data_IF_465021349414
#
_entry.id   IF_465021349414
#
_cell.length_a   1.000
_cell.length_b   1.000
_cell.length_c   1.000
_cell.angle_alpha   90.00
_cell.angle_beta   90.00
_cell.angle_gamma   90.00
#
_symmetry.space_group_name_H-M   'P 1'
#
loop_
_entity.id
_entity.type
_entity.pdbx_description
1 polymer ?
#
# COMPACT_ATOMS: atom_id res chain seq x y z
N UNK A 1 -19.16 1.68 -6.92
CA UNK A 1 -20.03 2.77 -7.44
C UNK A 1 -19.23 4.01 -7.72
N UNK A 2 -18.90 4.30 -8.80
CA UNK A 2 -17.92 5.77 -9.07
C UNK A 2 -18.51 7.04 -9.21
N UNK A 3 -17.31 7.32 -7.41
CA UNK A 3 -17.78 8.32 -7.70
C UNK A 3 -17.15 9.63 -8.59
N UNK A 4 -17.97 10.33 -8.59
CA UNK A 4 -17.86 11.45 -9.81
C UNK A 4 -17.49 13.32 -8.90
N UNK A 5 -16.44 13.65 -9.03
CA UNK A 5 -16.36 14.89 -8.65
C UNK A 5 -17.06 16.14 -9.35
N UNK A 6 -17.65 17.28 -8.78
CA UNK A 6 -18.45 18.15 -9.26
C UNK A 6 -17.25 19.32 -9.55
N UNK A 7 -16.97 19.52 -10.62
CA UNK A 7 -15.83 20.78 -10.83
C UNK A 7 -16.34 22.06 -10.85
N UNK A 8 -17.70 22.07 -11.00
CA UNK A 8 -18.57 23.52 -11.21
C UNK A 8 -18.89 23.73 -9.60
N UNK A 9 -19.44 22.97 -8.37
CA UNK A 9 -19.62 22.90 -7.36
C UNK A 9 -18.21 22.81 -6.38
N UNK A 10 -17.03 22.32 -7.24
CA UNK A 10 -15.96 22.65 -6.42
C UNK A 10 -15.08 24.21 -6.20
N UNK A 11 -15.27 24.28 -7.97
CA UNK A 11 -15.19 26.36 -8.34
C UNK A 11 -15.91 27.40 -7.05
N UNK A 12 -17.00 26.80 -7.21
CA UNK A 12 -18.28 27.75 -5.95
C UNK A 12 -17.82 27.53 -4.80
N UNK A 13 -17.56 26.48 -4.38
CA UNK A 13 -17.04 26.86 -3.36
C UNK A 13 -15.17 27.39 -2.78
N UNK A 14 -14.81 27.29 -3.53
CA UNK A 14 -13.35 28.02 -3.68
C UNK A 14 -13.46 29.20 -3.75
N UNK A 15 -15.08 29.79 -4.39
CA UNK A 15 -15.04 30.97 -4.47
C UNK A 15 -13.73 31.92 -5.74
N UNK A 16 -14.22 33.17 -6.67
CA UNK A 16 -13.42 33.28 -7.90
C UNK A 16 -12.23 33.93 -7.57
N UNK A 17 -12.09 34.53 -6.27
CA UNK A 17 -10.11 34.56 -6.29
C UNK A 17 -9.84 33.23 -6.68
N UNK A 18 -9.59 32.60 -5.61
CA UNK A 18 -9.33 31.48 -5.19
C UNK A 18 -9.08 30.70 -6.83
N UNK A 19 -9.89 30.42 -7.56
CA UNK A 19 -10.02 29.86 -8.63
C UNK A 19 -9.26 30.66 -9.97
N UNK A 20 -9.26 31.86 -9.96
CA UNK A 20 -8.38 32.41 -10.36
C UNK A 20 -6.97 32.09 -10.38
N UNK A 21 -6.05 32.14 -8.68
CA UNK A 21 -5.30 32.04 -8.56
C UNK A 21 -4.66 30.76 -8.43
N UNK A 22 -5.59 29.57 -8.63
CA UNK A 22 -5.55 28.17 -9.14
C UNK A 22 -5.15 28.21 -10.78
N UNK A 23 -6.22 29.18 -11.03
CA UNK A 23 -6.09 29.00 -13.05
C UNK A 23 -5.09 29.74 -13.28
N UNK A 24 -4.17 30.56 -12.98
CA UNK A 24 -3.11 31.36 -13.07
C UNK A 24 -1.41 30.09 -12.76
N UNK A 25 -2.05 29.11 -11.32
CA UNK A 25 -0.93 28.10 -11.49
C UNK A 25 -1.41 27.29 -11.86
N UNK A 26 -1.72 26.99 -12.65
CA UNK A 26 -2.00 25.90 -13.94
C UNK A 26 -1.59 26.49 -15.16
N UNK A 27 -1.92 27.19 -15.33
CA UNK A 27 -1.21 28.29 -16.66
C UNK A 27 0.40 28.22 -16.74
N UNK A 28 0.64 28.45 -15.76
CA UNK A 28 2.35 28.65 -14.78
C UNK A 28 2.76 26.92 -15.17
N UNK A 29 1.94 25.96 -15.29
CA UNK A 29 2.13 24.43 -15.50
C UNK A 29 2.92 23.77 -13.84
N UNK A 30 1.66 24.31 -13.20
CA UNK A 30 1.78 23.95 -11.75
C UNK A 30 0.62 23.25 -11.22
N UNK A 31 -0.01 22.26 -10.61
CA UNK A 31 2.19 20.99 -10.56
C UNK A 31 2.28 20.23 -11.43
N UNK A 32 3.78 20.30 -11.33
CA UNK A 32 4.75 19.77 -12.93
C UNK A 32 3.98 18.14 -12.61
N UNK A 33 4.02 17.82 -11.87
CA UNK A 33 3.62 16.24 -11.21
C UNK A 33 2.66 16.28 -10.44
N UNK A 34 1.42 14.97 -10.31
CA UNK A 34 0.70 14.47 -9.50
C UNK A 34 0.37 13.26 -9.35
N UNK A 35 0.25 12.41 -8.29
CA UNK A 35 0.61 11.03 -7.99
C UNK A 35 -0.58 10.61 -7.12
N UNK A 36 -1.41 9.51 -7.84
CA UNK A 36 -2.39 8.93 -6.69
C UNK A 36 -1.74 8.58 -5.22
N UNK A 37 -2.56 9.02 -4.44
CA UNK A 37 -1.91 8.68 -2.81
C UNK A 37 -3.19 8.91 -1.81
N UNK A 38 -3.47 7.63 -1.14
CA UNK A 38 -4.62 7.58 0.13
C UNK A 38 -6.07 7.45 -0.54
N UNK A 39 -6.60 7.28 -2.47
CA UNK A 39 -6.89 7.06 -2.82
C UNK A 39 -7.82 8.65 -3.06
N UNK A 40 -6.85 9.27 -2.90
CA UNK A 40 -6.85 10.45 -3.73
C UNK A 40 -6.07 11.50 -4.23
N UNK A 41 -5.21 12.71 -4.90
CA UNK A 41 -4.18 12.67 -5.83
C UNK A 41 -3.55 13.73 -4.84
N UNK A 42 -1.94 13.71 -4.87
CA UNK A 42 -1.02 14.47 -4.41
C UNK A 42 -0.19 15.19 -5.34
N UNK A 43 0.31 16.14 -5.09
CA UNK A 43 1.26 16.88 -5.85
C UNK A 43 1.94 18.14 -4.85
N UNK A 44 3.20 18.25 -5.54
CA UNK A 44 3.71 20.46 -5.24
C UNK A 44 3.66 20.92 -5.87
N UNK A 45 2.78 22.07 -5.36
CA UNK A 45 2.85 23.15 -5.79
C UNK A 45 3.80 24.79 -5.75
N UNK A 46 4.44 24.90 -6.84
CA UNK A 46 5.64 26.16 -6.46
C UNK A 46 4.58 27.50 -7.29
N UNK A 47 4.49 28.22 -6.06
CA UNK A 47 4.35 29.90 -6.57
C UNK A 47 5.55 30.39 -6.48
N UNK A 48 5.43 31.73 -7.76
CA UNK A 48 6.26 32.78 -7.82
C UNK A 48 7.11 33.10 -6.74
N UNK A 49 8.31 32.98 -6.09
CA UNK A 49 8.21 33.68 -4.72
C UNK A 49 8.22 33.17 -3.16
N UNK A 50 7.60 32.02 -3.42
CA UNK A 50 7.02 31.35 -2.67
C UNK A 50 7.65 29.48 -2.09
N UNK A 51 7.87 29.26 -0.88
CA UNK A 51 8.62 27.79 -0.68
C UNK A 51 7.45 26.87 -1.74
N UNK A 52 7.57 25.60 -1.98
CA UNK A 52 6.55 24.59 -2.99
C UNK A 52 5.91 24.29 -1.48
N UNK A 53 4.83 24.21 -1.90
CA UNK A 53 3.55 23.35 -0.82
C UNK A 53 3.07 22.10 -1.21
N UNK A 54 3.16 21.45 -0.54
CA UNK A 54 3.12 20.34 -0.91
C UNK A 54 1.16 19.99 -0.47
N UNK A 55 0.54 19.34 -1.30
CA UNK A 55 -0.92 19.34 -1.34
C UNK A 55 -1.25 17.95 -1.70
N UNK A 56 -2.79 17.90 -0.84
CA UNK A 56 -3.25 16.80 -1.22
C UNK A 56 -4.53 16.86 -1.23
N UNK A 57 -5.16 16.26 -1.96
CA UNK A 57 -6.94 16.03 -2.21
C UNK A 57 -7.89 14.95 -2.12
N UNK A 58 -8.97 14.92 -1.90
CA UNK A 58 -9.57 13.25 -2.01
C UNK A 58 -10.69 13.19 -1.13
N UNK A 59 -11.63 12.26 -1.47
CA UNK A 59 -12.72 11.90 -0.97
C UNK A 59 -12.93 11.14 0.04
N UNK A 60 -13.38 11.78 1.53
CA UNK A 60 -13.32 11.12 2.42
C UNK A 60 -14.75 10.63 3.03
N UNK A 61 -15.10 10.14 4.17
CA UNK A 61 -16.82 9.90 4.92
C UNK A 61 -17.37 11.61 5.15
N UNK A 62 -16.37 12.59 5.33
CA UNK A 62 -17.22 13.84 5.12
C UNK A 62 -17.21 14.91 4.17
N UNK A 63 -16.71 13.96 2.99
CA UNK A 63 -16.54 14.71 1.98
C UNK A 63 -15.99 15.15 1.17
N UNK A 64 -15.62 15.58 -0.05
CA UNK A 64 -13.99 16.48 -0.33
C UNK A 64 -13.44 17.13 0.70
N UNK A 65 -12.37 16.53 0.64
CA UNK A 65 -11.00 17.18 1.68
C UNK A 65 -9.56 17.56 1.05
N UNK A 66 -9.33 18.24 1.62
CA UNK A 66 -7.77 19.46 0.66
C UNK A 66 -7.04 19.28 2.34
N UNK A 67 -5.55 18.95 1.91
CA UNK A 67 -4.66 19.02 3.19
C UNK A 67 -3.67 20.09 2.19
N UNK A 68 -2.83 20.76 2.74
CA UNK A 68 -1.70 22.05 1.54
C UNK A 68 -1.17 22.30 3.18
N UNK A 69 0.14 22.24 3.17
CA UNK A 69 1.16 22.88 4.13
C UNK A 69 1.03 24.65 3.93
N UNK A 70 0.28 25.30 2.77
CA UNK A 70 -0.05 26.57 2.81
C UNK A 70 -0.53 27.44 4.08
N UNK A 71 0.29 28.75 3.99
CA UNK A 71 -0.67 29.39 5.24
C UNK A 71 -2.79 29.11 5.16
N UNK A 72 -3.13 29.72 4.10
CA UNK A 72 -4.55 29.35 3.91
C UNK A 72 -5.33 27.99 3.76
N UNK A 73 -4.96 26.94 4.43
CA UNK A 73 -5.11 25.46 4.57
C UNK A 73 -6.28 25.24 5.15
N UNK A 74 -6.77 26.23 5.32
CA UNK A 74 -8.08 26.01 6.52
C UNK A 74 -10.04 25.67 5.79
N UNK A 75 -9.57 26.29 3.92
CA UNK A 75 -9.67 26.24 2.98
C UNK A 75 -9.58 25.61 1.71
N UNK A 76 -10.60 25.56 1.45
CA UNK A 76 -9.93 24.90 -0.09
C UNK A 76 -9.19 26.20 -0.62
N UNK A 77 -8.11 26.03 -0.72
CA UNK A 77 -6.95 27.25 -1.63
C UNK A 77 -6.76 27.12 -2.73
N UNK A 78 -5.95 27.85 -3.31
CA UNK A 78 -5.65 28.06 -4.63
C UNK A 78 -4.73 26.60 -5.14
N UNK A 79 -3.79 25.98 -4.02
CA UNK A 79 -2.96 24.69 -4.75
C UNK A 79 -3.71 23.48 -4.62
N UNK A 80 -4.83 23.51 -3.96
CA UNK A 80 -5.33 22.67 -3.58
C UNK A 80 -6.80 22.41 -5.06
N UNK A 81 -7.26 23.47 -5.13
CA UNK A 81 -7.81 23.88 -6.17
C UNK A 81 -7.16 23.42 -7.88
N UNK A 82 -5.77 23.81 -7.80
CA UNK A 82 -5.01 22.99 -8.92
C UNK A 82 -4.43 22.31 -9.10
N UNK A 83 -4.36 21.64 -8.60
CA UNK A 83 -4.03 20.02 -8.05
C UNK A 83 -5.27 19.42 -8.48
N UNK A 84 -6.37 19.54 -7.83
CA UNK A 84 -7.78 18.74 -8.00
C UNK A 84 -7.91 19.20 -9.48
N UNK A 85 -8.04 20.44 -10.50
CA UNK A 85 -8.51 20.46 -11.81
C UNK A 85 -7.18 19.66 -12.13
N UNK A 86 -6.35 19.68 -12.28
CA UNK A 86 -5.31 18.79 -12.54
C UNK A 86 -5.63 17.19 -12.62
N UNK A 87 -5.34 16.89 -11.41
CA UNK A 87 -5.87 15.43 -11.48
C UNK A 87 -7.15 14.96 -11.80
N UNK A 88 -8.39 15.66 -12.08
CA UNK A 88 -9.45 16.08 -12.76
C UNK A 88 -9.29 15.38 -14.62
N UNK A 89 -8.24 16.70 -14.72
CA UNK A 89 -7.79 16.50 -16.42
C UNK A 89 -7.07 14.84 -16.75
N UNK A 90 -6.04 14.21 -15.88
CA UNK A 90 -5.62 13.59 -15.74
C UNK A 90 -6.07 12.44 -15.43
N UNK A 91 -7.84 12.52 -15.64
CA UNK A 91 -8.34 11.44 -15.07
C UNK A 91 -8.32 10.62 -13.92
N UNK A 92 -7.48 10.59 -12.91
CA UNK A 92 -6.78 9.75 -11.93
C UNK A 92 -8.17 9.12 -11.38
N UNK A 93 -7.70 7.66 -11.15
CA UNK A 93 -8.61 7.32 -9.92
C UNK A 93 -9.05 7.73 -8.48
N UNK A 94 -10.17 8.13 -7.86
CA UNK A 94 -11.07 8.39 -6.41
C UNK A 94 -11.55 7.53 -5.98
N UNK A 95 -11.10 7.27 -4.79
CA UNK A 95 -11.68 6.36 -3.48
C UNK A 95 -12.90 7.37 -2.83
N UNK A 96 -13.94 6.48 -2.84
CA UNK A 96 -14.97 7.20 -1.78
C UNK A 96 -15.14 6.72 -0.45
N UNK A 97 -13.75 6.44 0.04
CA UNK A 97 -13.00 6.38 1.63
C UNK A 97 -11.31 6.75 1.04
N UNK A 98 -11.34 8.09 0.68
CA UNK A 98 -9.31 8.41 0.45
C UNK A 98 -9.26 8.57 1.85
N UNK A 99 -7.71 8.28 1.91
CA UNK A 99 -7.24 8.79 3.42
C UNK A 99 -6.06 9.63 3.22
N UNK A 100 -6.45 10.79 3.96
CA UNK A 100 -5.94 11.87 4.15
C UNK A 100 -4.68 11.51 4.62
N UNK A 101 -2.92 12.37 3.79
CA UNK A 101 -1.55 11.87 5.23
C UNK A 101 -2.13 12.12 6.47
N UNK A 102 -2.90 12.91 6.88
CA UNK A 102 -2.66 13.50 8.18
C UNK A 102 -3.84 12.66 8.78
N UNK A 103 -4.64 11.70 8.90
CA UNK A 103 -5.14 10.77 9.15
C UNK A 103 -4.16 9.36 9.65
N UNK A 104 -3.62 9.19 9.04
CA UNK A 104 -2.29 8.05 9.09
C UNK A 104 -1.36 8.51 10.38
N UNK A 105 -1.85 7.50 11.28
CA UNK A 105 -1.01 7.58 12.27
C UNK A 105 0.33 7.18 12.56
N UNK A 106 1.01 8.14 11.95
CA UNK A 106 2.88 8.63 12.18
C UNK A 106 3.17 7.68 13.20
N UNK A 107 4.01 6.67 13.23
CA UNK A 107 4.71 5.84 14.42
C UNK A 107 5.65 7.07 14.85
N UNK A 108 5.97 7.39 16.12
CA UNK A 108 6.48 8.43 16.78
C UNK A 108 7.55 8.57 16.35
N UNK A 109 8.37 7.15 16.42
CA UNK A 109 10.01 7.45 15.65
C UNK A 109 9.75 7.95 14.19
N UNK A 110 8.86 7.63 13.64
CA UNK A 110 9.16 7.67 11.96
C UNK A 110 8.77 9.24 11.67
N UNK A 111 7.92 9.83 12.32
CA UNK A 111 7.68 11.27 12.70
C UNK A 111 9.25 11.97 12.93
N UNK A 112 10.13 11.36 14.55
CA UNK A 112 10.68 12.25 14.29
C UNK A 112 12.15 11.90 13.50
N UNK A 113 12.25 11.22 12.91
CA UNK A 113 12.94 10.99 11.46
C UNK A 113 12.79 11.95 10.02
N UNK A 114 11.23 12.37 10.55
CA UNK A 114 10.98 13.18 9.54
C UNK A 114 11.58 14.25 9.80
N UNK A 115 11.26 14.92 10.81
CA UNK A 115 11.68 16.10 11.38
C UNK A 115 13.49 16.02 11.10
N UNK A 116 13.71 15.20 11.40
CA UNK A 116 15.35 15.31 10.96
C UNK A 116 15.78 15.15 9.33
N UNK A 117 14.60 14.39 8.65
CA UNK A 117 15.01 14.46 7.13
C UNK A 117 14.75 16.19 6.64
N UNK A 118 13.75 16.63 7.26
CA UNK A 118 13.40 18.35 7.16
C UNK A 118 14.78 18.93 6.98
N UNK A 119 15.55 18.82 7.62
CA UNK A 119 17.18 19.68 7.68
C UNK A 119 17.93 18.83 7.12
N UNK A 120 17.86 18.02 6.12
CA UNK A 120 18.60 17.63 5.06
C UNK A 120 18.32 18.39 3.89
N UNK A 121 19.61 18.65 3.08
CA UNK A 121 19.87 19.54 1.92
C UNK A 121 18.82 18.03 0.62
N UNK A 122 18.17 18.35 -0.47
CA UNK A 122 17.03 17.42 -0.57
C UNK A 122 17.95 16.35 -1.63
N UNK A 123 19.12 17.05 -2.39
CA UNK A 123 19.95 16.32 -3.45
C UNK A 123 20.64 15.43 -2.02
N UNK A 124 21.11 15.29 -1.22
CA UNK A 124 22.06 14.69 -0.07
C UNK A 124 20.92 13.68 0.40
N UNK A 125 19.90 13.67 1.00
CA UNK A 125 18.55 12.93 1.11
C UNK A 125 18.46 11.83 0.35
N UNK A 126 18.33 12.46 -1.07
CA UNK A 126 17.96 11.20 -2.47
C UNK A 126 19.33 10.20 -2.24
N UNK A 127 20.35 10.67 -2.26
CA UNK A 127 21.77 9.78 -2.35
C UNK A 127 21.24 8.94 -1.18
N UNK A 128 20.89 9.53 -0.13
CA UNK A 128 21.05 8.71 1.25
C UNK A 128 19.46 7.10 0.75
N UNK A 129 18.69 7.77 0.52
CA UNK A 129 17.82 7.36 0.13
C UNK A 129 17.98 5.91 -0.93
N UNK A 130 19.14 6.24 -2.22
CA UNK A 130 19.39 5.73 -3.15
C UNK A 130 20.20 4.62 -2.61
N UNK A 131 21.30 4.53 -1.85
CA UNK A 131 22.56 4.20 -1.55
C UNK A 131 22.05 3.01 -0.78
N UNK A 132 20.48 3.11 0.18
CA UNK A 132 19.80 2.03 0.73
C UNK A 132 19.08 1.04 0.16
N UNK A 133 18.34 1.75 -0.75
CA UNK A 133 17.70 1.17 -1.88
C UNK A 133 18.70 0.42 -2.31
N UNK A 134 20.01 0.70 -2.80
CA UNK A 134 21.12 -0.44 -3.37
C UNK A 134 20.90 -1.12 -2.88
N UNK A 135 20.84 -1.55 -1.43
CA UNK A 135 21.10 -2.46 -0.42
C UNK A 135 19.91 -3.46 0.02
N UNK A 136 18.93 -2.98 -0.42
CA UNK A 136 17.49 -3.66 0.30
C UNK A 136 16.31 -3.73 -1.42
N UNK A 137 16.14 -4.76 -1.62
CA UNK A 137 15.13 -5.06 -2.94
C UNK A 137 13.92 -4.33 -2.71
N UNK A 138 13.45 -4.60 -1.27
CA UNK A 138 11.94 -3.97 -1.02
C UNK A 138 11.62 -2.64 -1.23
N UNK A 139 12.93 -1.82 -0.45
CA UNK A 139 12.90 -0.03 -0.69
C UNK A 139 13.49 0.03 -1.98
N UNK A 140 14.32 -0.80 -2.82
CA UNK A 140 14.12 -0.52 -4.60
C UNK A 140 13.24 -0.81 -4.95
N UNK A 141 12.64 -1.10 -5.02
CA UNK A 141 10.92 -1.99 -5.74
C UNK A 141 9.97 -1.04 -5.22
N UNK A 142 9.88 -0.25 -3.49
CA UNK A 142 8.88 0.46 -2.90
C UNK A 142 9.10 2.34 -3.78
N UNK A 143 10.60 2.27 -4.07
CA UNK A 143 11.25 3.13 -4.69
C UNK A 143 10.50 3.75 -6.12
N UNK A 144 10.82 2.36 -6.61
CA UNK A 144 10.60 2.14 -8.27
C UNK A 144 9.02 2.51 -8.26
N UNK A 145 8.14 2.04 -7.86
CA UNK A 145 6.74 1.99 -7.51
C UNK A 145 6.10 3.31 -7.45
N UNK A 146 7.12 4.05 -6.69
CA UNK A 146 6.55 5.36 -6.28
C UNK A 146 7.09 6.65 -7.79
N UNK A 147 7.96 6.04 -7.75
CA UNK A 147 8.46 6.91 -9.11
C UNK A 147 7.56 6.39 -10.46
N UNK A 148 6.72 5.36 -10.34
CA UNK A 148 5.96 4.92 -11.61
C UNK A 148 6.78 4.43 -12.95
N UNK A 149 7.69 3.55 -12.04
CA UNK A 149 8.30 2.83 -12.97
C UNK A 149 8.53 1.63 -13.35
N UNK A 150 7.32 0.83 -12.48
CA UNK A 150 7.31 -0.89 -12.28
C UNK A 150 5.84 -1.16 -12.87
N UNK A 151 6.25 -1.80 -13.81
CA UNK A 151 4.60 -2.30 -15.06
C UNK A 151 4.47 -3.66 -13.51
N UNK A 152 2.78 -3.81 -14.06
CA UNK A 152 2.12 -5.08 -13.88
C UNK A 152 3.24 -6.37 -14.31
N UNK A 153 3.32 -7.31 -12.82
CA UNK A 153 3.73 -8.76 -13.38
C UNK A 153 3.25 -9.01 -14.30
N UNK A 154 4.01 -9.82 -15.30
CA UNK A 154 3.72 -10.63 -16.42
C UNK A 154 3.89 -12.15 -16.11
N UNK A 155 2.90 -13.03 -16.60
CA UNK A 155 2.64 -14.22 -16.77
C UNK A 155 3.80 -15.41 -15.95
N UNK A 156 4.94 -14.94 -17.10
CA UNK A 156 6.10 -15.66 -17.06
C UNK A 156 6.61 -15.30 -15.37
N UNK A 157 6.89 -13.86 -15.15
CA UNK A 157 7.56 -13.54 -13.52
C UNK A 157 6.34 -14.32 -12.47
N UNK A 158 5.39 -14.23 -13.03
CA UNK A 158 4.74 -14.88 -12.10
C UNK A 158 4.67 -16.34 -11.22
N UNK A 159 4.71 -17.16 -12.47
CA UNK A 159 5.23 -18.27 -12.69
C UNK A 159 6.44 -18.84 -12.12
N UNK A 160 7.54 -17.60 -12.47
CA UNK A 160 8.77 -17.98 -11.57
C UNK A 160 8.65 -18.01 -10.44
N UNK A 161 7.97 -16.79 -9.87
CA UNK A 161 8.06 -17.02 -8.70
C UNK A 161 7.06 -18.04 -7.93
N UNK A 162 6.44 -18.34 -8.41
CA UNK A 162 6.06 -19.69 -8.24
C UNK A 162 6.15 -20.13 -7.90
N UNK A 163 7.26 -21.04 -8.78
CA UNK A 163 8.17 -21.78 -8.68
C UNK A 163 9.43 -21.87 -7.54
N UNK A 164 9.56 -20.15 -7.29
CA UNK A 164 10.61 -20.14 -6.13
C UNK A 164 9.98 -20.04 -4.78
N UNK A 165 8.73 -19.77 -4.77
CA UNK A 165 8.07 -19.91 -3.36
C UNK A 165 8.04 -21.69 -3.10
N UNK A 166 7.46 -22.16 -4.12
CA UNK A 166 7.38 -23.71 -3.60
C UNK A 166 8.67 -24.35 -3.85
N UNK A 167 9.63 -24.26 -4.31
CA UNK A 167 10.79 -24.63 -4.00
C UNK A 167 11.86 -23.82 -2.78
N UNK A 168 11.47 -23.13 -2.44
CA UNK A 168 11.72 -22.79 -0.83
C UNK A 168 11.01 -23.40 0.05
N UNK A 169 9.73 -23.56 -0.24
CA UNK A 169 9.13 -24.36 0.54
C UNK A 169 9.54 -26.15 0.99
N UNK A 170 9.46 -26.57 -0.24
CA UNK A 170 10.35 -27.57 -0.47
C UNK A 170 11.69 -28.26 0.40
N UNK A 171 12.14 -26.89 -0.10
CA UNK A 171 13.74 -27.14 0.58
C UNK A 171 14.15 -26.99 2.44
N UNK A 172 13.00 -26.19 2.78
CA UNK A 172 12.49 -25.90 4.20
C UNK A 172 12.21 -27.51 5.18
N UNK A 173 12.12 -28.41 3.99
CA UNK A 173 11.38 -29.55 4.88
C UNK A 173 11.45 -30.67 3.94
N UNK A 174 12.69 -30.38 3.18
CA UNK A 174 13.51 -31.51 3.08
C UNK A 174 14.25 -32.60 4.17
N UNK A 175 13.26 -33.47 4.53
CA UNK A 175 14.15 -34.71 5.65
C UNK A 175 15.87 -35.22 5.74
N UNK A 176 16.78 -34.60 5.45
CA UNK A 176 18.18 -34.82 4.88
C UNK A 176 18.59 -34.13 5.74
N UNK A 177 18.85 -32.65 5.55
CA UNK A 177 19.57 -31.22 6.99
C UNK A 177 18.60 -29.94 7.14
N UNK A 178 17.36 -30.23 7.44
CA UNK A 178 16.71 -28.56 8.04
C UNK A 178 16.86 -28.31 9.57
N UNK A 179 16.82 -27.42 9.42
CA UNK A 179 16.95 -27.29 11.24
C UNK A 179 15.64 -25.74 11.23
N UNK A 180 15.31 -25.49 12.50
CA UNK A 180 14.51 -24.46 12.39
C UNK A 180 14.54 -22.76 12.04
N UNK A 181 16.00 -22.75 12.13
CA UNK A 181 16.37 -21.24 11.62
C UNK A 181 16.14 -21.23 10.06
N UNK A 182 16.47 -22.28 9.48
CA UNK A 182 16.24 -22.53 8.26
C UNK A 182 14.73 -22.71 7.31
N UNK A 183 13.58 -22.88 8.29
CA UNK A 183 12.17 -22.54 7.99
C UNK A 183 11.75 -21.10 8.29
N UNK A 184 12.77 -20.31 9.30
CA UNK A 184 12.73 -18.92 9.60
C UNK A 184 13.07 -18.08 8.35
N UNK A 185 14.53 -18.70 7.76
CA UNK A 185 14.88 -17.86 6.69
C UNK A 185 13.98 -17.74 5.68
N UNK A 186 13.39 -19.43 5.35
CA UNK A 186 12.79 -19.53 4.20
C UNK A 186 11.50 -18.57 4.28
N UNK A 187 10.67 -18.48 5.13
CA UNK A 187 9.69 -17.88 5.51
C UNK A 187 10.17 -16.20 5.08
N UNK A 188 11.00 -15.93 5.56
CA UNK A 188 11.74 -14.40 5.72
C UNK A 188 11.77 -14.07 4.36
N UNK A 189 12.65 -15.33 3.47
CA UNK A 189 12.54 -15.11 1.95
C UNK A 189 11.27 -14.97 0.75
N UNK A 190 10.47 -15.47 1.51
CA UNK A 190 8.97 -16.04 0.74
C UNK A 190 8.45 -14.59 1.33
N UNK A 191 8.16 -14.19 2.03
CA UNK A 191 7.70 -12.54 2.45
C UNK A 191 8.07 -11.47 1.67
N UNK A 192 9.33 -11.54 2.06
CA UNK A 192 10.54 -10.63 0.92
C UNK A 192 9.82 -10.23 -0.14
N UNK A 193 10.00 -11.81 -1.41
CA UNK A 193 9.75 -11.73 -2.43
C UNK A 193 8.13 -11.50 -2.73
N UNK A 194 7.29 -11.37 -1.96
CA UNK A 194 5.85 -11.26 -1.93
C UNK A 194 5.70 -9.92 -1.63
N UNK A 195 6.90 -8.91 -0.64
CA UNK A 195 6.71 -7.24 -0.52
C UNK A 195 6.95 -6.61 -1.78
N UNK A 196 7.99 -7.50 -2.53
CA UNK A 196 8.55 -6.91 -3.66
C UNK A 196 7.18 -7.05 -5.01
N UNK A 197 6.99 -8.10 -5.02
CA UNK A 197 5.39 -8.28 -5.48
C UNK A 197 4.09 -7.15 -5.55
N UNK A 198 4.13 -7.06 -4.27
CA UNK A 198 2.77 -6.19 -3.70
C UNK A 198 3.48 -4.67 -3.98
N UNK A 199 4.79 -3.84 -4.30
CA UNK A 199 4.74 -2.83 -5.38
C UNK A 199 4.91 -2.69 -6.58
N UNK A 200 4.50 -3.89 -7.23
CA UNK A 200 3.94 -3.52 -8.42
C UNK A 200 2.45 -3.55 -8.72
N UNK A 201 2.15 -2.66 -9.82
CA UNK A 201 0.75 -2.91 -10.02
C UNK A 201 -0.31 -4.21 -10.37
N UNK A 202 -1.53 -3.61 -9.21
CA UNK A 202 -2.08 -4.82 -8.79
C UNK A 202 -2.57 -5.63 -9.86
N UNK A 203 -2.41 -6.90 -9.71
CA UNK A 203 -3.28 -8.06 -10.70
C UNK A 203 -4.01 -9.11 -9.95
N UNK A 204 -5.04 -9.05 -10.67
CA UNK A 204 -5.85 -10.65 -9.98
C UNK A 204 -4.83 -11.90 -9.39
N UNK A 205 -4.22 -12.12 -10.44
CA UNK A 205 -3.13 -13.50 -10.82
C UNK A 205 -1.53 -13.00 -9.89
N UNK A 206 -1.41 -12.18 -9.73
CA UNK A 206 -0.51 -11.72 -8.27
C UNK A 206 -1.04 -11.68 -6.99
N UNK A 207 -2.57 -11.57 -6.83
CA UNK A 207 -3.44 -12.14 -5.15
C UNK A 207 -2.94 -13.32 -5.46
N UNK A 208 -3.50 -14.16 -6.09
CA UNK A 208 -3.03 -15.85 -5.98
C UNK A 208 -1.86 -16.29 -5.55
N UNK A 209 -0.67 -15.40 -6.21
CA UNK A 209 0.16 -15.92 -6.22
C UNK A 209 0.55 -15.74 -4.47
N UNK A 210 0.43 -14.57 -4.08
CA UNK A 210 -0.06 -14.40 -2.42
C UNK A 210 -0.41 -15.29 -1.76
N UNK A 211 -1.58 -15.71 -1.88
CA UNK A 211 -2.85 -16.95 -1.59
C UNK A 211 -1.59 -18.09 -1.51
N UNK A 212 -0.98 -18.35 -2.55
CA UNK A 212 -0.07 -19.34 -2.94
C UNK A 212 1.08 -19.68 -1.74
N UNK A 213 0.96 -18.59 -1.54
CA UNK A 213 2.88 -18.23 -1.03
C UNK A 213 1.95 -17.88 0.68
N UNK A 214 1.17 -17.41 1.06
CA UNK A 214 0.57 -17.65 2.57
C UNK A 214 0.23 -19.27 2.50
N UNK A 215 -0.17 -20.31 2.00
CA UNK A 215 -0.11 -21.58 1.93
C UNK A 215 1.04 -22.31 2.10
N UNK A 216 2.02 -22.18 1.11
CA UNK A 216 3.51 -22.22 1.22
C UNK A 216 4.17 -22.06 2.93
N UNK A 217 4.16 -21.29 3.34
CA UNK A 217 4.12 -20.75 5.03
C UNK A 217 3.54 -21.77 5.83
N UNK A 218 1.90 -21.42 6.17
CA UNK A 218 1.01 -22.48 6.80
C UNK A 218 1.47 -23.74 6.51
N UNK A 219 2.13 -24.43 5.77
CA UNK A 219 2.83 -25.99 5.52
C UNK A 219 4.01 -25.85 5.77
N UNK A 220 4.57 -25.05 6.26
CA UNK A 220 6.43 -25.14 6.70
C UNK A 220 6.62 -24.73 8.24
N UNK A 221 5.36 -23.98 8.72
CA UNK A 221 5.24 -23.06 9.98
C UNK A 221 5.37 -23.97 11.19
N UNK A 222 4.89 -25.31 11.42
CA UNK A 222 4.26 -26.18 12.41
C UNK A 222 5.56 -26.49 13.39
N UNK A 223 6.50 -26.77 12.41
CA UNK A 223 7.94 -26.95 13.81
C UNK A 223 8.33 -25.78 14.37
N UNK A 224 8.06 -24.03 13.96
CA UNK A 224 8.96 -23.02 14.38
C UNK A 224 7.05 -22.87 15.98
N UNK A 225 6.16 -23.16 15.81
CA UNK A 225 5.50 -23.05 16.56
C UNK A 225 5.21 -23.84 17.65
N UNK A 226 5.69 -25.23 17.18
CA UNK A 226 6.13 -26.37 18.32
C UNK A 226 7.24 -25.42 19.61
N UNK A 227 8.26 -24.87 18.40
CA UNK A 227 9.68 -24.04 19.66
C UNK A 227 8.88 -22.68 20.04
N UNK A 228 7.72 -22.27 20.16
CA UNK A 228 7.24 -21.13 20.12
C UNK A 228 8.34 -20.05 21.33
N UNK A 229 8.76 -20.71 22.49
CA UNK A 229 9.01 -20.29 22.98
C UNK A 229 10.63 -18.93 22.65
N UNK A 230 11.06 -19.70 21.20
CA UNK A 230 12.00 -19.06 20.50
C UNK A 230 11.82 -18.09 19.03
N UNK A 231 10.57 -18.63 19.05
CA UNK A 231 9.98 -18.48 17.47
C UNK A 231 8.73 -17.54 17.51
N UNK A 232 8.12 -17.15 18.20
CA UNK A 232 6.52 -16.47 18.58
C UNK A 232 6.78 -15.04 17.42
N UNK A 233 7.75 -14.69 17.98
CA UNK A 233 7.97 -13.25 16.90
C UNK A 233 8.34 -13.04 16.11
N UNK A 234 9.10 -14.29 15.27
CA UNK A 234 9.25 -13.89 13.71
C UNK A 234 7.92 -15.34 13.57
N UNK A 235 7.79 -15.53 13.90
CA UNK A 235 6.34 -16.33 13.33
C UNK A 235 5.23 -15.49 12.85
N UNK A 236 4.97 -14.41 13.95
CA UNK A 236 4.02 -13.14 13.54
C UNK A 236 4.57 -12.28 12.46
N UNK A 237 5.90 -12.13 12.86
CA UNK A 237 6.51 -10.91 11.68
C UNK A 237 6.48 -11.63 10.32
N UNK A 238 6.57 -12.68 9.99
CA UNK A 238 6.20 -13.38 8.81
C UNK A 238 4.93 -13.60 8.31
N UNK A 239 4.13 -14.39 9.03
CA UNK A 239 2.61 -14.40 8.86
C UNK A 239 1.71 -13.26 8.53
N UNK A 240 2.30 -11.37 9.33
CA UNK A 240 1.75 -10.20 9.13
C UNK A 240 2.33 -9.93 7.94
N UNK A 241 3.55 -10.01 7.59
CA UNK A 241 4.34 -9.51 6.08
C UNK A 241 3.51 -10.02 4.76
N UNK A 242 2.87 -11.08 4.74
CA UNK A 242 2.07 -11.81 3.91
C UNK A 242 0.89 -11.52 4.23
N UNK A 243 -0.07 -11.33 5.27
CA UNK A 243 -0.93 -10.84 5.34
C UNK A 243 -1.35 -9.49 5.17
N UNK A 244 -0.72 -8.50 5.30
CA UNK A 244 -0.41 -7.28 4.90
C UNK A 244 -0.36 -6.86 3.57
N UNK A 245 0.26 -7.92 2.81
CA UNK A 245 0.52 -7.82 1.37
C UNK A 245 -0.68 -8.32 0.59
N UNK A 246 -1.46 -9.35 1.05
CA UNK A 246 -2.77 -10.04 1.07
C UNK A 246 -4.01 -8.86 0.64
N UNK A 247 -3.53 -8.26 2.03
CA UNK A 247 -4.74 -7.44 1.90
C UNK A 247 -4.99 -5.77 1.43
N UNK A 248 -4.04 -5.78 0.95
CA UNK A 248 -3.28 -4.18 0.12
C UNK A 248 -3.66 -4.66 -1.23
N UNK A 249 -3.39 -6.15 -1.75
CA UNK A 249 -3.63 -6.79 -3.21
C UNK A 249 -5.53 -6.64 -3.22
N UNK A 250 -5.98 -7.13 -2.16
CA UNK A 250 -7.50 -7.37 -2.28
C UNK A 250 -8.06 -5.85 -2.51
N UNK A 251 -7.91 -4.54 -1.61
CA UNK A 251 -7.97 -3.39 -1.45
C UNK A 251 -7.98 -2.81 -3.04
N UNK A 252 -6.63 -3.36 -3.46
CA UNK A 252 -6.29 -2.48 -5.04
C UNK A 252 -7.49 -3.42 -6.07
N UNK A 253 -7.72 -4.59 -6.06
CA UNK A 253 -7.49 -5.39 -6.82
C UNK A 253 -8.97 -5.38 -6.53
N UNK A 254 -10.19 -5.12 -5.92
CA UNK A 254 -11.48 -5.43 -5.52
C UNK A 254 -11.80 -6.47 -5.64
N UNK A 255 -11.50 -7.72 -5.39
CA UNK A 255 -11.71 -9.56 -5.89
C UNK A 255 -13.48 -9.32 -5.35
N UNK A 256 -14.28 -9.80 -5.83
CA UNK A 256 -15.66 -10.56 -5.46
C UNK A 256 -15.49 -10.99 -4.19
N UNK A 257 -15.84 -10.22 -3.18
CA UNK A 257 -16.46 -10.89 -2.02
C UNK A 257 -16.52 -12.27 -1.09
N UNK A 258 -17.70 -12.41 -2.08
CA UNK A 258 -17.99 -13.54 -1.65
C UNK A 258 -16.92 -14.81 -2.14
N UNK A 259 -16.48 -14.93 -3.06
CA UNK A 259 -15.52 -15.64 -3.82
C UNK A 259 -14.21 -15.64 -3.19
N UNK A 260 -13.85 -14.20 -2.78
CA UNK A 260 -12.59 -13.70 -1.94
C UNK A 260 -12.94 -15.05 -0.40
N UNK A 261 -14.10 -14.58 0.52
CA UNK A 261 -14.41 -15.09 1.53
C UNK A 261 -14.64 -17.01 1.26
N UNK A 262 -15.32 -17.28 0.14
CA UNK A 262 -14.78 -18.91 0.38
C UNK A 262 -13.46 -18.94 -0.15
N UNK A 263 -12.23 -18.23 -1.20
CA UNK A 263 -11.07 -18.86 -0.66
C UNK A 263 -10.80 -18.76 0.74
N UNK A 264 -10.41 -17.98 1.36
CA UNK A 264 -10.33 -17.70 3.09
C UNK A 264 -10.43 -18.62 3.53
N UNK A 265 -11.44 -19.20 3.58
CA UNK A 265 -12.08 -20.51 4.32
C UNK A 265 -11.15 -21.61 3.64
N UNK A 266 -10.81 -21.43 2.62
CA UNK A 266 -9.98 -23.07 1.69
C UNK A 266 -8.87 -22.83 2.34
N UNK A 267 -8.32 -21.75 2.37
CA UNK A 267 -7.25 -21.43 3.03
C UNK A 267 -6.91 -21.72 4.29
N UNK A 268 -7.32 -21.34 5.36
CA UNK A 268 -7.69 -21.12 6.73
C UNK A 268 -8.20 -23.12 7.47
N UNK A 269 -9.04 -23.17 6.36
CA UNK A 269 -9.35 -25.17 7.14
C UNK A 269 -8.07 -25.92 6.37
N UNK A 270 -6.98 -25.30 5.44
CA UNK A 270 -6.25 -26.47 5.04
C UNK A 270 -4.94 -26.35 5.94
N UNK A 271 -5.20 -25.23 6.56
CA UNK A 271 -3.82 -25.63 7.39
C UNK A 271 -3.73 -25.74 8.49
N UNK A 272 -2.31 -26.34 9.11
CA UNK A 272 -2.28 -27.48 9.83
C UNK A 272 -2.37 -27.18 11.69
N UNK A 273 -2.21 -25.85 11.74
CA UNK A 273 -2.53 -25.07 13.03
C UNK A 273 -3.33 -23.75 12.83
N UNK A 274 -2.99 -22.35 12.53
CA UNK A 274 -3.44 -21.54 12.61
C UNK A 274 -3.15 -20.77 11.17
N UNK A 275 -3.98 -20.06 10.15
CA UNK A 275 -3.04 -20.12 8.58
C UNK A 275 -3.06 -18.36 9.22
N UNK A 276 -1.81 -17.92 8.40
CA UNK A 276 -1.30 -16.39 8.82
C UNK A 276 -2.25 -15.38 8.29
N UNK A 277 -3.27 -15.74 7.48
CA UNK A 277 -4.58 -15.29 6.76
C UNK A 277 -5.73 -15.20 7.73
N UNK A 278 -5.74 -16.56 8.70
CA UNK A 278 -7.09 -15.94 9.71
C UNK A 278 -6.97 -14.48 10.63
N UNK A 279 -7.12 -13.75 10.21
CA UNK A 279 -7.57 -12.43 10.93
C UNK A 279 -8.41 -11.83 10.20
N UNK A 280 -9.83 -12.34 10.04
CA UNK A 280 -10.87 -11.56 9.21
C UNK A 280 -11.17 -10.22 9.37
N UNK A 281 -10.69 -9.52 11.03
CA UNK A 281 -11.10 -7.98 11.01
C UNK A 281 -9.96 -7.03 10.15
N UNK A 282 -8.87 -7.68 9.29
CA UNK A 282 -7.97 -7.10 8.55
C UNK A 282 -8.78 -6.52 6.96
N UNK A 283 -9.78 -7.62 6.62
CA UNK A 283 -10.27 -8.21 5.67
C UNK A 283 -11.65 -6.94 5.40
N UNK A 284 -12.03 -6.08 6.78
CA UNK A 284 -13.07 -5.41 6.70
C UNK A 284 -13.49 -4.58 5.91
N UNK A 285 -13.27 -3.78 5.29
CA UNK A 285 -12.65 -2.62 3.91
C UNK A 285 -13.46 -3.37 2.73
N UNK A 286 -13.06 -4.66 2.22
CA UNK A 286 -13.10 -6.04 1.32
C UNK A 286 -14.11 -6.62 1.48
N UNK A 287 -14.33 -7.97 2.13
CA UNK A 287 -15.36 -8.34 2.82
C UNK A 287 -16.41 -8.05 3.26
N UNK A 288 -16.87 -6.62 3.80
CA UNK A 288 -17.60 -6.21 4.48
C UNK A 288 -18.36 -6.58 5.76
N UNK A 289 -18.49 -6.20 6.92
CA UNK A 289 -19.03 -6.72 8.47
C UNK A 289 -19.86 -7.68 8.26
N UNK A 290 -20.49 -8.16 7.63
CA UNK A 290 -21.43 -9.33 7.57
C UNK A 290 -20.38 -11.00 7.01
N UNK A 291 -19.41 -10.87 6.14
CA UNK A 291 -18.73 -11.81 5.68
C UNK A 291 -17.70 -12.33 6.88
N UNK A 292 -17.11 -11.22 7.62
CA UNK A 292 -16.35 -11.34 8.46
C UNK A 292 -16.33 -11.57 9.67
N UNK A 293 -17.91 -11.62 10.14
CA UNK A 293 -18.49 -12.04 10.67
C UNK A 293 -18.86 -13.96 10.50
N UNK A 294 -19.23 -14.31 9.33
CA UNK A 294 -19.40 -15.29 9.26
C UNK A 294 -18.07 -16.25 8.79
N UNK A 295 -16.55 -15.43 8.65
CA UNK A 295 -15.42 -15.89 8.85
C UNK A 295 -14.97 -16.76 10.16
N UNK A 296 -15.55 -15.34 10.93
CA UNK A 296 -15.09 -15.45 12.71
C UNK A 296 -16.16 -16.70 13.61
N UNK A 297 -16.68 -17.27 12.99
CA UNK A 297 -17.94 -17.89 13.71
C UNK A 297 -17.63 -19.37 12.83
N UNK A 298 -16.77 -19.75 12.20
CA UNK A 298 -16.02 -20.93 11.53
C UNK A 298 -14.40 -21.33 12.24
N UNK A 299 -14.09 -20.72 12.45
CA UNK A 299 -12.90 -20.40 13.03
C UNK A 299 -12.73 -19.40 14.55
#
# INVERSE_FOLDING_TARGET
>A
MAVRIDIDALRDAAGPVTCAAADSLRAAGQPERLVPVGGGASGVVSEAGQPPYEVWVGITADGFTAECDCPAAEALCAHAMALSLAALEDELPWSSAATPPSVLSIDAKVAELAEVARGIPARRLTMLVAEWAATDRVLESALLARAGRLAPPSTAELDDLRRTIDGLAHEATDDRYWDLHDVEKTGRAMAEEIEVLAQRPPTPEALLVVEEAARAWDRIVPPLLDAREAYEEEVAEIGDALRAAHVRLCEQVQPDPDELAARLTEIIEAAEVDSCLDEPWDYLAVLGRQRVKALRQLH
#
